data_IF_825358246702
#
_entry.id   IF_825358246702
#
_cell.length_a   1.000
_cell.length_b   1.000
_cell.length_c   1.000
_cell.angle_alpha   90.00
_cell.angle_beta   90.00
_cell.angle_gamma   90.00
#
_symmetry.space_group_name_H-M   'P 1'
#
loop_
_entity.id
_entity.type
_entity.pdbx_description
1 polymer ?
#
# COMPACT_ATOMS: atom_id res chain seq x y z
N UNK A 1 -3.88 -18.17 -3.92
CA UNK A 1 -3.24 -17.59 -3.38
C UNK A 1 -2.77 -17.94 -1.52
N UNK A 2 -2.00 -17.65 -0.87
CA UNK A 2 -1.60 -17.81 0.61
C UNK A 2 -2.34 -16.94 1.39
N UNK A 3 -3.12 -17.22 2.56
CA UNK A 3 -3.96 -16.56 3.46
C UNK A 3 -3.01 -15.04 3.61
N UNK A 4 -3.64 -13.98 3.90
CA UNK A 4 -2.96 -13.31 4.54
C UNK A 4 -3.72 -12.69 5.84
N UNK A 5 -2.74 -12.82 7.07
CA UNK A 5 -3.62 -12.45 8.09
C UNK A 5 -2.40 -10.78 8.63
N UNK A 6 -3.13 -10.24 8.75
CA UNK A 6 -2.41 -9.13 9.53
C UNK A 6 -2.25 -9.27 11.05
N UNK A 7 -0.87 -9.00 11.47
CA UNK A 7 -0.90 -9.00 12.73
C UNK A 7 -0.76 -7.62 13.35
N UNK A 8 -0.73 -6.52 12.56
CA UNK A 8 -0.49 -5.23 12.82
C UNK A 8 -1.83 -4.05 12.03
N UNK A 9 -2.27 -4.74 11.43
CA UNK A 9 -3.32 -3.62 10.81
C UNK A 9 -4.73 -4.26 11.13
N UNK A 10 -5.80 -3.62 11.70
CA UNK A 10 -7.16 -3.97 11.75
C UNK A 10 -7.72 -3.72 10.54
N UNK A 11 -9.08 -3.79 9.67
CA UNK A 11 -9.67 -3.12 9.10
C UNK A 11 -10.97 -2.86 9.37
N UNK A 12 -11.56 -1.76 9.79
CA UNK A 12 -12.75 -1.43 9.89
C UNK A 12 -13.54 -0.90 9.08
N UNK A 13 -14.92 -1.22 8.79
CA UNK A 13 -15.80 -0.63 8.47
C UNK A 13 -16.76 0.83 8.89
N UNK A 14 -16.75 2.15 8.04
CA UNK A 14 -17.44 3.08 7.99
C UNK A 14 -18.62 2.96 8.09
N UNK A 15 -19.06 2.04 6.75
CA UNK A 15 -20.57 1.67 6.37
C UNK A 15 -21.11 0.08 5.94
N UNK A 16 -22.04 -0.23 5.68
CA UNK A 16 -22.24 -1.56 4.84
C UNK A 16 -21.81 -1.87 3.91
N UNK A 17 -22.10 -1.00 3.08
CA UNK A 17 -20.82 -0.97 1.93
C UNK A 17 -19.64 -1.57 1.99
N UNK A 18 -18.49 -0.74 2.83
CA UNK A 18 -17.10 -0.80 3.25
C UNK A 18 -17.66 -2.26 4.04
N UNK A 19 -18.27 -2.63 4.85
CA UNK A 19 -18.48 -4.21 5.34
C UNK A 19 -18.82 -5.23 4.56
N UNK A 20 -19.58 -4.87 3.54
CA UNK A 20 -19.68 -5.88 2.37
C UNK A 20 -18.01 -6.01 1.75
N UNK A 21 -17.19 -4.82 1.51
CA UNK A 21 -16.14 -5.10 0.75
C UNK A 21 -14.81 -5.83 2.24
N UNK A 22 -14.78 -5.97 3.43
CA UNK A 22 -13.80 -6.27 4.00
C UNK A 22 -14.52 -7.86 4.15
N UNK A 23 -15.67 -7.68 4.43
CA UNK A 23 -15.87 -9.48 3.94
C UNK A 23 -15.98 -10.29 2.83
N UNK A 24 -15.70 -9.61 2.07
CA UNK A 24 -15.30 -10.47 0.53
C UNK A 24 -13.99 -10.43 0.64
N UNK A 25 -12.95 -9.33 1.33
CA UNK A 25 -11.76 -9.68 1.79
C UNK A 25 -11.26 -10.91 2.26
N UNK A 26 -12.00 -11.27 3.41
CA UNK A 26 -12.12 -12.13 3.92
C UNK A 26 -12.44 -13.61 3.04
N UNK A 27 -13.46 -13.72 2.66
CA UNK A 27 -13.52 -14.61 1.72
C UNK A 27 -12.07 -14.90 0.84
N UNK A 28 -11.33 -13.81 0.28
CA UNK A 28 -10.58 -14.19 -0.59
C UNK A 28 -9.14 -14.19 0.25
N UNK A 29 -9.47 -14.48 1.52
CA UNK A 29 -8.69 -15.45 2.31
C UNK A 29 -7.53 -13.93 2.79
N UNK A 30 -8.21 -13.26 2.93
CA UNK A 30 -6.95 -11.36 3.37
C UNK A 30 -8.13 -11.17 4.91
N UNK A 31 -7.80 -10.74 6.09
CA UNK A 31 -8.07 -10.78 7.10
C UNK A 31 -7.12 -10.09 7.96
N UNK A 32 -8.04 -9.30 9.03
CA UNK A 32 -6.94 -8.38 10.44
C UNK A 32 -7.34 -9.70 11.67
N UNK A 33 -6.49 -10.09 12.05
CA UNK A 33 -6.37 -11.04 13.64
C UNK A 33 -6.83 -9.71 14.66
N UNK A 34 -7.94 -10.46 14.85
CA UNK A 34 -8.57 -9.81 15.87
C UNK A 34 -8.11 -9.93 17.45
N UNK A 35 -7.97 -8.60 18.95
CA UNK A 35 -7.50 -9.06 20.05
C UNK A 35 -5.84 -9.35 19.75
N UNK A 36 -5.17 -8.33 18.99
CA UNK A 36 -3.92 -8.58 19.21
C UNK A 36 -3.58 -6.87 20.28
N UNK A 37 -2.67 -7.22 20.92
CA UNK A 37 -1.79 -6.29 22.04
C UNK A 37 -1.16 -5.06 21.50
N UNK A 38 -1.25 -5.21 19.93
CA UNK A 38 0.12 -3.79 19.09
C UNK A 38 -0.57 -3.96 17.92
N UNK A 39 -1.58 -3.09 17.86
CA UNK A 39 -2.12 -2.23 16.57
C UNK A 39 -1.74 -1.80 15.79
N UNK A 40 -0.80 -1.57 14.91
CA UNK A 40 -0.05 0.17 14.10
C UNK A 40 -0.83 0.45 13.49
N UNK A 41 -1.78 0.19 12.77
CA UNK A 41 -2.74 0.70 11.89
C UNK A 41 -4.44 -0.06 12.61
N UNK A 42 -4.90 1.58 12.60
CA UNK A 42 -6.28 0.92 12.56
C UNK A 42 -6.87 1.41 10.78
N UNK A 43 -7.23 0.50 10.05
CA UNK A 43 -7.72 1.37 8.45
C UNK A 43 -9.32 0.83 8.23
N UNK A 44 -9.87 2.48 7.88
CA UNK A 44 -11.43 2.88 8.17
C UNK A 44 -11.21 2.86 6.63
N UNK A 45 -11.98 1.41 5.61
CA UNK A 45 -12.51 1.62 4.83
C UNK A 45 -14.02 2.54 4.83
N UNK A 46 -14.34 3.19 3.83
CA UNK A 46 -15.66 4.12 3.76
C UNK A 46 -15.96 4.23 2.31
N UNK A 47 -17.00 3.79 1.76
CA UNK A 47 -17.59 3.77 0.54
C UNK A 47 -18.69 4.61 0.27
N UNK A 48 -19.83 5.13 1.31
CA UNK A 48 -20.22 6.14 1.34
C UNK A 48 -20.35 7.33 2.11
N UNK A 49 -21.14 8.58 1.62
CA UNK A 49 -21.18 9.66 2.48
C UNK A 49 -21.87 9.67 3.77
N UNK A 50 -22.36 8.50 4.19
CA UNK A 50 -23.23 8.34 5.40
C UNK A 50 -21.83 7.89 6.07
N UNK A 51 -20.96 6.87 5.65
CA UNK A 51 -19.62 6.47 6.48
C UNK A 51 -18.69 7.16 6.32
N UNK A 52 -18.37 8.23 5.42
CA UNK A 52 -17.51 9.60 5.93
C UNK A 52 -17.83 10.43 7.16
N UNK A 53 -19.51 10.47 7.79
CA UNK A 53 -19.39 11.10 8.74
C UNK A 53 -19.65 9.96 10.13
N UNK A 54 -19.77 9.14 9.79
CA UNK A 54 -19.31 8.35 10.87
C UNK A 54 -17.69 8.31 11.39
N UNK A 55 -16.68 8.03 10.66
CA UNK A 55 -15.52 7.30 10.48
C UNK A 55 -14.96 7.95 12.09
N UNK A 56 -14.84 9.40 12.81
CA UNK A 56 -14.82 9.58 13.74
C UNK A 56 -15.58 8.84 15.26
N UNK A 57 -16.58 8.35 15.27
CA UNK A 57 -17.25 7.28 16.26
C UNK A 57 -17.03 6.10 15.94
N UNK A 58 -16.60 5.57 14.86
CA UNK A 58 -15.68 4.40 14.54
C UNK A 58 -14.75 3.75 15.01
N UNK A 59 -13.82 4.97 15.06
CA UNK A 59 -12.18 5.05 15.65
C UNK A 59 -12.35 5.23 16.78
N UNK A 60 -13.18 5.71 17.56
CA UNK A 60 -13.67 6.27 19.40
C UNK A 60 -14.41 4.89 19.78
N UNK A 61 -14.57 3.81 18.87
CA UNK A 61 -15.09 2.28 19.50
C UNK A 61 -14.26 1.23 19.42
N UNK A 62 -12.94 1.37 18.78
CA UNK A 62 -11.86 0.76 18.60
C UNK A 62 -11.10 1.41 19.29
N UNK A 63 -9.91 0.28 19.63
CA UNK A 63 -8.78 0.11 20.46
C UNK A 63 -7.85 1.11 19.98
N UNK A 64 -7.19 2.80 20.58
CA UNK A 64 -6.00 2.99 19.65
C UNK A 64 -4.76 2.66 18.95
N UNK A 65 -5.00 2.60 17.79
CA UNK A 65 -3.72 2.54 16.95
C UNK A 65 -2.64 3.09 16.68
N UNK A 66 -1.69 2.99 16.66
CA UNK A 66 -0.43 4.44 16.38
C UNK A 66 -0.67 4.91 15.19
N UNK A 67 -1.22 4.59 14.28
CA UNK A 67 -1.53 5.02 13.22
C UNK A 67 -3.23 4.98 12.51
N UNK A 68 -4.32 6.17 12.34
CA UNK A 68 -5.24 6.34 11.79
C UNK A 68 -5.42 6.56 10.24
N UNK A 69 -5.97 5.93 9.72
CA UNK A 69 -5.43 5.49 7.92
C UNK A 69 -7.05 5.47 7.18
N UNK A 70 -7.28 6.16 6.74
CA UNK A 70 -8.80 6.01 6.14
C UNK A 70 -8.42 6.00 4.50
N UNK A 71 -9.16 4.86 4.12
CA UNK A 71 -9.27 4.20 2.52
C UNK A 71 -10.91 4.45 2.12
N UNK A 72 -10.39 5.38 1.11
CA UNK A 72 -11.38 6.03 0.14
C UNK A 72 -12.20 4.80 -0.90
N UNK A 73 -13.02 3.85 -0.58
CA UNK A 73 -13.29 3.33 -1.90
C UNK A 73 -14.14 3.88 -3.09
N UNK A 74 -14.39 5.17 -2.65
CA UNK A 74 -15.41 6.09 -3.44
C UNK A 74 -14.35 7.44 -3.44
N UNK A 75 -13.83 7.69 -4.86
CA UNK A 75 -12.56 8.91 -4.87
C UNK A 75 -13.24 10.03 -4.55
N UNK A 76 -14.62 10.38 -4.91
CA UNK A 76 -15.27 11.69 -4.69
C UNK A 76 -15.42 12.06 -3.43
N UNK A 77 -15.88 11.16 -2.44
CA UNK A 77 -16.33 11.63 -0.78
C UNK A 77 -15.02 12.41 -0.30
N UNK A 78 -15.37 13.35 0.41
CA UNK A 78 -14.98 14.38 1.15
C UNK A 78 -14.79 13.64 2.47
N UNK A 79 -13.61 13.82 3.15
CA UNK A 79 -13.61 13.09 4.53
C UNK A 79 -13.42 14.31 5.20
N UNK A 80 -14.11 14.43 5.98
CA UNK A 80 -13.42 15.87 7.39
C UNK A 80 -12.30 15.28 7.74
N UNK A 81 -11.20 16.89 7.74
CA UNK A 81 -9.82 16.41 8.27
C UNK A 81 -10.25 16.80 10.04
N UNK A 82 -9.70 15.74 9.91
CA UNK A 82 -10.18 15.78 11.74
C UNK A 82 -8.73 15.48 12.65
N UNK A 83 -8.51 15.20 14.04
CA UNK A 83 -7.03 15.63 14.39
C UNK A 83 -6.71 13.81 14.48
N UNK A 84 -7.62 13.37 14.73
CA UNK A 84 -7.47 12.05 14.75
C UNK A 84 -7.07 11.09 13.46
N UNK A 85 -7.36 11.59 12.26
CA UNK A 85 -6.75 10.95 11.29
C UNK A 85 -5.28 11.49 11.02
N UNK A 86 -4.36 10.39 10.99
CA UNK A 86 -3.11 10.75 10.26
C UNK A 86 -2.95 10.21 8.51
N UNK A 87 -3.75 9.60 7.82
CA UNK A 87 -3.78 9.55 6.70
C UNK A 87 -5.37 9.32 6.09
N UNK A 88 -5.25 9.86 4.56
CA UNK A 88 -6.30 9.71 3.82
C UNK A 88 -6.38 9.28 2.31
N UNK A 89 -6.14 8.25 2.48
CA UNK A 89 -6.12 7.59 1.12
C UNK A 89 -7.22 7.46 -0.10
N UNK A 90 -6.70 7.65 -1.56
CA UNK A 90 -7.58 7.43 -2.20
C UNK A 90 -7.01 6.54 -3.72
N UNK A 91 -8.03 5.53 -4.21
CA UNK A 91 -6.41 5.14 -5.62
C UNK A 91 -6.87 5.73 -7.13
N UNK A 92 -6.11 5.89 -7.42
CA UNK A 92 -6.18 6.53 -9.15
C UNK A 92 -7.18 5.64 -10.09
N UNK A 93 -7.66 6.84 -10.25
CA UNK A 93 -9.27 6.45 -11.25
C UNK A 93 -8.22 6.26 -12.49
N UNK A 94 -8.24 4.74 -13.11
CA UNK A 94 -7.91 4.85 -14.34
C UNK A 94 -9.39 4.04 -14.52
N UNK A 95 -9.78 4.01 -16.40
CA UNK A 95 -10.82 3.18 -17.29
C UNK A 95 -10.91 2.04 -16.75
N UNK A 96 -11.94 1.39 -15.91
CA UNK A 96 -11.46 -0.09 -15.89
C UNK A 96 -11.37 -0.38 -14.23
N UNK A 97 -10.33 0.54 -13.58
CA UNK A 97 -9.87 0.32 -12.34
C UNK A 97 -11.36 0.19 -11.35
N UNK A 98 -10.80 -1.22 -10.64
CA UNK A 98 -12.05 -1.98 -9.53
C UNK A 98 -11.48 -1.07 -8.03
N UNK A 99 -12.01 -0.42 -7.62
CA UNK A 99 -11.54 0.40 -6.06
C UNK A 99 -11.16 -1.11 -5.35
N UNK A 100 -11.98 -2.05 -5.22
CA UNK A 100 -11.72 -3.41 -4.68
C UNK A 100 -10.38 -3.86 -4.67
N UNK A 101 -10.55 -4.20 -6.19
CA UNK A 101 -8.87 -4.62 -6.73
C UNK A 101 -7.66 -3.82 -6.18
N UNK A 102 -7.80 -2.25 -6.05
CA UNK A 102 -6.92 -1.41 -5.67
C UNK A 102 -6.58 -1.53 -4.02
N UNK A 103 -7.45 -2.06 -3.33
CA UNK A 103 -7.73 -1.95 -2.19
C UNK A 103 -6.48 -3.62 -1.37
N UNK A 104 -7.09 -4.51 -2.39
CA UNK A 104 -6.70 -5.89 -2.53
C UNK A 104 -4.94 -5.86 -2.60
N UNK A 105 -4.21 -5.06 -3.66
CA UNK A 105 -3.09 -5.22 -3.69
C UNK A 105 -2.50 -4.03 -2.76
N UNK A 106 -3.51 -2.96 -2.62
CA UNK A 106 -2.80 -2.28 -1.26
C UNK A 106 -1.95 -3.02 -0.01
N UNK A 107 -3.32 -4.07 0.17
CA UNK A 107 -3.04 -4.99 1.31
C UNK A 107 -1.91 -5.73 1.15
N UNK A 108 -2.05 -6.25 -0.09
CA UNK A 108 -0.95 -7.54 -0.56
C UNK A 108 0.61 -6.43 -0.14
N UNK A 109 0.80 -5.58 -0.53
CA UNK A 109 1.70 -4.42 -0.43
C UNK A 109 2.22 -4.52 1.03
N UNK A 110 1.28 -3.67 1.38
CA UNK A 110 1.32 -3.61 3.03
C UNK A 110 1.82 -4.81 3.59
N UNK A 111 1.45 -5.82 3.28
CA UNK A 111 1.67 -7.40 4.47
C UNK A 111 3.32 -7.75 3.69
N UNK A 112 3.86 -7.47 2.63
CA UNK A 112 4.88 -7.80 1.87
C UNK A 112 6.28 -6.89 2.52
N UNK A 113 5.84 -5.65 2.58
CA UNK A 113 6.69 -5.18 2.60
C UNK A 113 6.82 -4.15 4.07
N UNK A 114 5.79 -3.76 5.03
CA UNK A 114 5.87 -3.60 6.05
C UNK A 114 5.39 -4.81 7.60
N UNK A 115 4.80 -5.88 7.07
CA UNK A 115 4.94 -6.72 8.41
C UNK A 115 5.91 -8.01 8.33
N UNK A 116 6.07 -8.26 6.91
CA UNK A 116 7.06 -9.63 6.63
C UNK A 116 8.80 -9.16 6.75
N UNK A 117 8.40 -7.50 6.90
CA UNK A 117 10.05 -7.05 6.90
C UNK A 117 11.04 -7.14 5.91
N UNK A 118 11.48 -6.53 4.65
CA UNK A 118 12.40 -6.14 3.97
C UNK A 118 14.18 -6.72 4.12
N UNK A 119 15.32 -6.93 3.35
CA UNK A 119 15.84 -7.11 3.79
C UNK A 119 16.94 -5.76 4.33
N UNK A 120 16.25 -4.38 3.57
CA UNK A 120 16.89 -3.39 3.58
C UNK A 120 16.01 -2.57 3.82
N UNK A 121 15.76 -1.76 4.67
CA UNK A 121 15.57 -0.40 5.61
C UNK A 121 14.04 0.01 5.65
N UNK A 122 13.14 -0.52 4.98
CA UNK A 122 11.75 -0.01 5.36
C UNK A 122 11.26 -0.90 6.21
N UNK A 123 10.77 -0.26 7.01
CA UNK A 123 9.66 -0.13 7.95
C UNK A 123 8.65 0.59 8.52
N UNK A 124 8.02 0.46 9.12
CA UNK A 124 6.61 0.58 9.48
C UNK A 124 6.78 2.28 9.39
N UNK A 125 7.83 3.07 10.40
CA UNK A 125 8.12 4.41 10.12
C UNK A 125 8.13 4.80 8.47
N UNK A 126 8.75 4.03 7.77
CA UNK A 126 9.19 4.81 6.52
C UNK A 126 7.58 4.51 5.76
N UNK A 127 6.62 3.70 5.92
CA UNK A 127 5.47 3.05 5.31
C UNK A 127 4.57 4.51 5.77
N UNK A 128 4.41 4.73 7.35
CA UNK A 128 3.69 5.86 7.81
C UNK A 128 3.99 7.49 6.91
N UNK A 129 5.52 7.63 6.67
CA UNK A 129 5.82 8.90 5.95
C UNK A 129 5.17 8.93 4.58
N UNK A 130 4.94 7.64 3.81
CA UNK A 130 5.04 8.07 2.39
C UNK A 130 3.66 8.07 2.42
N UNK A 131 2.61 7.47 3.21
CA UNK A 131 1.14 7.54 3.16
C UNK A 131 0.59 8.79 3.44
N UNK A 132 1.53 9.43 4.40
CA UNK A 132 0.76 10.79 5.34
C UNK A 132 0.13 11.87 4.83
N UNK A 133 -0.80 12.68 5.32
CA UNK A 133 -1.82 13.26 4.42
C UNK A 133 -2.89 13.00 3.83
N UNK A 134 -3.18 13.19 2.72
CA UNK A 134 -4.27 13.63 1.50
C UNK A 134 -3.46 12.90 0.50
N UNK A 135 -3.62 11.12 0.02
CA UNK A 135 -3.11 10.92 -1.40
C UNK A 135 -3.63 10.33 -1.83
N UNK A 136 -3.88 9.97 -3.13
CA UNK A 136 -3.76 9.12 -4.23
C UNK A 136 -2.65 8.08 -4.77
N UNK A 137 -2.92 6.76 -4.13
CA UNK A 137 -2.20 5.56 -4.17
C UNK A 137 -2.34 4.54 -5.25
N UNK A 138 -1.40 4.38 -5.89
CA UNK A 138 -1.29 3.02 -6.84
C UNK A 138 -0.13 2.07 -6.59
N UNK A 139 -0.31 0.67 -6.88
CA UNK A 139 0.34 -0.45 -6.86
C UNK A 139 0.48 -0.81 -8.21
N UNK A 140 1.59 -1.03 -8.47
CA UNK A 140 1.92 -1.60 -10.18
C UNK A 140 2.60 -2.97 -9.88
N UNK A 141 2.61 -4.45 -10.01
CA UNK A 141 3.11 -5.33 -9.76
C UNK A 141 3.39 -5.96 -10.60
N UNK A 142 4.53 -6.87 -11.42
CA UNK A 142 5.10 -7.45 -12.56
C UNK A 142 6.26 -8.33 -12.02
N UNK A 143 5.67 -9.80 -12.25
CA UNK A 143 6.45 -10.82 -11.60
C UNK A 143 7.28 -11.02 -13.25
N UNK A 144 8.66 -11.77 -12.82
CA UNK A 144 9.90 -12.22 -14.03
C UNK A 144 10.58 -13.22 -13.56
N UNK A 145 10.97 -13.78 -14.36
CA UNK A 145 11.64 -15.21 -14.42
C UNK A 145 13.30 -14.93 -13.86
N UNK A 146 14.00 -14.57 -15.00
CA UNK A 146 15.25 -14.47 -15.16
C UNK A 146 16.12 -13.39 -14.78
N UNK A 147 15.18 -12.10 -15.84
CA UNK A 147 15.69 -10.85 -16.05
C UNK A 147 14.91 -9.66 -15.09
N UNK A 148 15.13 -9.22 -14.25
CA UNK A 148 14.01 -8.20 -13.34
C UNK A 148 14.04 -6.65 -14.29
N UNK A 149 14.50 -6.53 -15.38
CA UNK A 149 14.31 -6.01 -16.27
C UNK A 149 13.26 -6.17 -17.17
N UNK A 150 12.32 -7.02 -17.40
CA UNK A 150 11.13 -7.56 -17.81
C UNK A 150 9.60 -6.86 -17.40
N UNK A 151 10.61 -7.14 -15.86
CA UNK A 151 9.16 -6.28 -14.59
C UNK A 151 9.09 -4.87 -15.13
N UNK A 152 11.01 -4.07 -14.62
CA UNK A 152 10.93 -2.87 -14.81
C UNK A 152 10.16 -2.16 -16.05
N UNK A 153 10.48 -3.18 -17.28
CA UNK A 153 10.10 -2.43 -18.10
C UNK A 153 8.59 -1.90 -18.50
N UNK A 154 7.23 -2.83 -17.89
CA UNK A 154 6.36 -2.23 -17.55
C UNK A 154 6.37 -1.41 -16.69
N UNK A 155 7.02 -0.87 -15.52
CA UNK A 155 6.95 0.12 -14.79
C UNK A 155 7.19 1.28 -15.23
N UNK A 156 8.01 1.66 -16.30
CA UNK A 156 8.95 2.56 -17.23
C UNK A 156 7.38 3.45 -17.52
N UNK A 157 6.08 3.01 -18.20
CA UNK A 157 5.05 4.22 -18.54
C UNK A 157 4.68 4.36 -17.49
N UNK A 158 4.68 4.47 -16.47
CA UNK A 158 4.26 5.36 -15.00
C UNK A 158 4.45 6.40 -14.97
N UNK A 159 3.63 6.98 -14.15
CA UNK A 159 3.84 9.08 -14.96
C UNK A 159 4.42 9.46 -13.31
N UNK A 160 5.46 9.38 -13.09
CA UNK A 160 6.49 9.79 -11.61
C UNK A 160 5.99 11.37 -12.02
N UNK A 161 5.55 11.60 -10.66
CA UNK A 161 5.17 12.96 -9.94
C UNK A 161 6.52 13.72 -9.01
N UNK A 162 7.41 15.11 -8.91
CA UNK A 162 7.88 15.47 -8.79
C UNK A 162 8.17 15.19 -6.80
N UNK A 163 6.38 16.16 -6.68
CA UNK A 163 6.25 15.55 -5.37
C UNK A 163 5.75 14.43 -4.72
N UNK A 164 5.91 13.48 -5.37
CA UNK A 164 5.55 11.63 -5.07
C UNK A 164 6.36 11.00 -4.05
N UNK A 165 6.00 10.30 -3.56
CA UNK A 165 6.61 9.26 -2.58
C UNK A 165 6.23 8.10 -2.91
N UNK A 166 7.32 7.22 -3.21
CA UNK A 166 7.44 5.89 -3.47
C UNK A 166 8.11 5.10 -3.38
N UNK A 167 7.76 3.40 -3.12
CA UNK A 167 8.60 2.32 -2.95
C UNK A 167 8.42 1.59 -4.03
N UNK A 168 10.08 1.25 -4.33
CA UNK A 168 10.38 -0.26 -5.28
C UNK A 168 10.70 -0.87 -4.29
N UNK A 169 9.73 -2.09 -4.45
CA UNK A 169 10.18 -3.47 -3.58
C UNK A 169 10.61 -4.68 -4.50
N UNK A 170 11.26 -5.16 -4.57
CA UNK A 170 11.59 -6.44 -5.64
C UNK A 170 11.82 -7.85 -4.65
N UNK A 171 11.37 -9.05 -4.96
CA UNK A 171 11.27 -10.36 -4.20
C UNK A 171 12.26 -11.01 -5.62
N UNK A 172 13.60 -11.50 -4.77
CA UNK A 172 14.36 -12.75 -5.80
C UNK A 172 14.17 -13.97 -5.04
N UNK A 173 14.24 -14.94 -5.30
CA UNK A 173 13.57 -16.42 -5.36
C UNK A 173 14.82 -16.98 -4.12
N UNK A 174 16.33 -16.85 -4.77
CA UNK A 174 16.85 -17.44 -3.84
C UNK A 174 18.20 -16.15 -3.54
N UNK A 175 18.64 -15.92 -2.61
CA UNK A 175 19.67 -15.24 -2.97
C UNK A 175 21.14 -16.13 -3.58
N UNK A 176 22.10 -15.16 -4.60
CA UNK A 176 22.58 -14.96 -5.16
C UNK A 176 23.48 -13.85 -5.44
N UNK A 177 24.31 -13.66 -4.58
CA UNK A 177 24.97 -12.44 -5.03
C UNK A 177 25.51 -11.47 -6.39
N UNK A 178 25.44 -12.63 -7.53
CA UNK A 178 25.88 -12.18 -8.69
C UNK A 178 24.73 -11.44 -9.65
N UNK A 179 23.58 -12.34 -9.02
CA UNK A 179 22.11 -12.22 -9.50
C UNK A 179 21.71 -10.80 -8.93
N UNK A 180 21.85 -10.42 -7.65
CA UNK A 180 21.90 -9.32 -6.93
C UNK A 180 22.09 -8.14 -7.46
N UNK A 181 23.88 -8.39 -7.86
CA UNK A 181 24.07 -7.24 -8.14
C UNK A 181 23.31 -6.90 -9.78
N UNK A 182 23.10 -8.08 -10.87
CA UNK A 182 22.86 -7.32 -11.53
C UNK A 182 21.21 -6.88 -11.42
N UNK A 183 20.43 -7.72 -10.89
CA UNK A 183 19.40 -7.15 -10.93
C UNK A 183 19.30 -5.65 -10.21
N UNK A 184 20.30 -4.73 -9.03
CA UNK A 184 20.57 -3.91 -8.55
C UNK A 184 20.93 -2.60 -9.76
N UNK A 185 21.74 -2.93 -10.48
CA UNK A 185 22.04 -2.53 -11.86
C UNK A 185 20.76 -2.11 -12.68
N UNK A 186 20.27 -3.04 -13.17
CA UNK A 186 18.91 -2.57 -13.66
C UNK A 186 17.72 -1.86 -12.60
N UNK A 187 17.90 -2.03 -11.32
CA UNK A 187 16.77 -1.15 -10.82
C UNK A 187 17.49 0.61 -9.93
N UNK A 188 18.82 0.39 -10.42
CA UNK A 188 19.82 1.46 -10.27
C UNK A 188 19.02 2.23 -11.80
N UNK A 189 19.24 2.03 -12.59
CA UNK A 189 19.11 2.46 -14.18
C UNK A 189 17.68 3.05 -13.69
N UNK A 190 16.41 2.53 -13.41
CA UNK A 190 15.43 2.51 -13.02
C UNK A 190 14.97 3.89 -12.28
N UNK A 191 15.75 3.78 -11.27
CA UNK A 191 15.47 5.02 -9.83
C UNK A 191 16.17 6.02 -10.75
N UNK A 192 17.08 6.07 -11.38
CA UNK A 192 17.79 7.45 -11.61
C UNK A 192 16.46 8.01 -12.67
N UNK A 193 15.37 8.00 -13.12
CA UNK A 193 14.48 7.96 -13.95
C UNK A 193 13.43 8.50 -13.17
N UNK A 194 13.77 8.51 -11.52
CA UNK A 194 12.79 8.97 -10.35
C UNK A 194 12.81 10.37 -10.44
N UNK A 195 12.28 11.50 -10.43
CA UNK A 195 12.17 13.10 -10.10
C UNK A 195 13.43 13.20 -9.20
N UNK A 196 13.95 14.33 -9.28
CA UNK A 196 15.23 14.75 -7.81
C UNK A 196 14.23 15.36 -6.48
N UNK A 197 13.10 15.68 -7.15
CA UNK A 197 12.46 16.36 -5.63
C UNK A 197 11.41 15.22 -5.12
N UNK A 198 11.24 14.33 -5.42
CA UNK A 198 10.52 12.89 -5.03
C UNK A 198 11.45 12.00 -3.83
N UNK A 199 10.34 11.56 -3.28
CA UNK A 199 11.19 10.54 -2.38
C UNK A 199 11.14 9.27 -2.85
N UNK A 200 11.93 8.47 -3.00
CA UNK A 200 11.88 7.12 -3.20
C UNK A 200 12.25 6.63 -1.86
N UNK A 201 11.96 5.24 -1.55
CA UNK A 201 12.35 3.94 -1.04
C UNK A 201 12.59 2.90 -1.39
N UNK A 202 13.28 2.09 -1.31
CA UNK A 202 13.55 0.79 -1.85
C UNK A 202 13.85 -0.47 -0.82
N UNK A 203 13.27 -1.53 -0.87
CA UNK A 203 13.07 -2.65 -0.33
C UNK A 203 13.18 -3.98 -1.04
N UNK A 204 13.81 -4.97 -0.73
CA UNK A 204 13.96 -6.18 -1.31
C UNK A 204 13.90 -7.59 -0.44
N UNK A 205 13.40 -8.61 -0.62
CA UNK A 205 13.31 -9.95 0.16
C UNK A 205 13.24 -11.28 -0.59
N UNK A 206 13.69 -12.46 -0.10
CA UNK A 206 13.90 -13.85 -0.87
C UNK A 206 12.53 -14.18 -0.81
N UNK A 207 11.64 -14.35 -1.84
CA UNK A 207 10.86 -15.00 -1.99
C UNK A 207 10.19 -15.51 -3.54
N UNK A 208 9.00 -15.89 -3.84
CA UNK A 208 8.49 -16.53 -4.83
C UNK A 208 7.05 -16.10 -4.56
N UNK A 209 6.57 -16.00 -6.14
CA UNK A 209 7.20 -15.47 -7.48
C UNK A 209 8.17 -13.87 -7.27
N UNK A 210 9.19 -14.32 -8.10
CA UNK A 210 9.58 -12.90 -8.41
C UNK A 210 8.73 -11.58 -8.76
N UNK A 211 9.07 -10.80 -8.30
CA UNK A 211 8.01 -9.88 -9.18
C UNK A 211 8.76 -7.92 -8.25
N UNK A 212 8.41 -7.59 -9.01
CA UNK A 212 8.88 -6.12 -8.75
C UNK A 212 7.56 -4.95 -8.62
N UNK A 213 7.50 -4.37 -7.82
CA UNK A 213 6.19 -3.62 -6.72
C UNK A 213 6.62 -2.30 -6.50
N UNK A 214 6.22 -1.67 -7.74
CA UNK A 214 5.98 0.23 -7.21
C UNK A 214 4.50 0.35 -6.97
N UNK A 215 5.13 1.17 -5.39
CA UNK A 215 3.80 1.90 -5.27
C UNK A 215 4.56 3.25 -4.84
N UNK A 216 3.14 3.83 -4.99
CA UNK A 216 3.06 5.56 -5.30
C UNK A 216 2.01 6.06 -4.68
N UNK A 217 2.43 7.07 -3.45
CA UNK A 217 1.44 8.43 -3.17
C UNK A 217 1.77 9.28 -3.79
N UNK A 218 0.80 9.93 -4.31
CA UNK A 218 1.04 11.17 -4.89
C UNK A 218 -0.08 12.07 -3.97
N UNK A 219 0.53 13.28 -3.50
CA UNK A 219 -0.48 14.35 -2.60
C UNK A 219 -1.85 14.61 -3.67
N UNK A 220 -2.74 14.55 -3.10
CA UNK A 220 -4.13 15.20 -3.79
C UNK A 220 -3.88 16.53 -3.19
N UNK A 221 -3.07 17.35 -2.71
CA UNK A 221 -2.77 18.80 -2.38
C UNK A 221 -2.22 19.36 -3.60
N UNK A 222 -3.39 20.03 -4.44
CA UNK A 222 -3.05 20.76 -5.34
C UNK A 222 -4.52 21.67 -5.66
#
# INVERSE_FOLDING_TARGET
MKEIAFDSLLLIAADDVSQQAINQLRSDGIYSIENRSCTLINMVVVSTAEGAEHIHQVLENHERARKNVVVKMTPELCIKDESDIDSILSFQQNPGCNPYMELKHFLQMYKENVEIHGMVGFDFRSFADIIRGKNVVSVYSYEYQDDIAEAICHLKPVNLKDNGKYLLSFTVGKYDEKALSRYLASLNEYMDTFPEESCLYWTYREATPQKVTLFASISSEQ
#
